data_IF_354473154678
#
_entry.id   IF_354473154678
#
_cell.length_a   1.000
_cell.length_b   1.000
_cell.length_c   1.000
_cell.angle_alpha   90.00
_cell.angle_beta   90.00
_cell.angle_gamma   90.00
#
_symmetry.space_group_name_H-M   'P 1'
#
loop_
_entity.id
_entity.type
_entity.pdbx_description
1 polymer ?
#
# COMPACT_ATOMS: atom_id res chain seq x y z
N UNK A 1 5.26 -20.55 4.84
CA UNK A 1 5.68 -19.01 4.61
C UNK A 1 4.09 -18.47 4.17
N UNK A 2 3.50 -18.20 5.13
CA UNK A 2 1.91 -17.06 5.57
C UNK A 2 2.27 -15.65 5.42
N UNK A 3 1.43 -15.11 4.49
CA UNK A 3 1.68 -13.59 4.36
C UNK A 3 -0.20 -13.36 3.99
N UNK A 4 -0.32 -11.87 4.50
CA UNK A 4 -1.52 -10.93 3.97
C UNK A 4 -1.20 -9.90 2.99
N UNK A 5 -1.91 -10.18 1.97
CA UNK A 5 -1.61 -8.98 0.87
C UNK A 5 -3.08 -8.59 0.51
N UNK A 6 -2.50 -7.43 1.22
CA UNK A 6 -4.28 -6.40 0.97
C UNK A 6 -3.70 -5.66 -0.63
N UNK A 7 -4.98 -6.43 -1.10
CA UNK A 7 -5.16 -4.86 -2.41
C UNK A 7 -5.93 -3.85 -2.24
N UNK A 8 -6.18 -2.66 -2.83
CA UNK A 8 -6.93 -2.12 -2.34
C UNK A 8 -7.27 -0.87 -3.49
N UNK A 9 -8.37 -0.54 -4.11
CA UNK A 9 -8.74 0.63 -4.67
C UNK A 9 -9.04 1.51 -4.01
N UNK A 10 -8.89 2.91 -4.17
CA UNK A 10 -9.49 4.01 -3.11
C UNK A 10 -9.83 4.45 -3.99
N UNK A 11 -11.03 5.44 -3.73
CA UNK A 11 -11.97 6.56 -4.66
C UNK A 11 -12.51 7.71 -3.75
N UNK A 12 -12.69 8.72 -4.15
CA UNK A 12 -13.11 10.09 -3.85
C UNK A 12 -12.32 10.30 -2.56
N UNK A 13 -11.15 10.13 -2.46
CA UNK A 13 -9.72 10.90 -2.01
C UNK A 13 -10.20 12.42 -2.09
N UNK A 14 -10.07 12.95 -0.74
CA UNK A 14 -9.90 14.54 -0.55
C UNK A 14 -8.65 15.69 -1.53
N UNK A 15 -9.01 16.41 -1.92
CA UNK A 15 -7.92 16.76 -2.27
C UNK A 15 -7.01 16.93 -1.45
N UNK A 16 -5.37 16.50 -1.40
CA UNK A 16 -4.61 16.57 -0.54
C UNK A 16 -3.01 16.50 -1.32
N UNK A 17 -1.83 17.01 -0.33
CA UNK A 17 -0.22 16.45 -0.91
C UNK A 17 -0.32 14.91 -1.01
N UNK A 18 -1.28 14.20 -0.46
CA UNK A 18 -1.00 12.78 -0.37
C UNK A 18 -1.21 12.47 -2.01
N UNK A 19 -2.19 12.48 -2.83
CA UNK A 19 -2.15 12.66 -4.47
C UNK A 19 -1.02 13.32 -5.37
N UNK A 20 -0.53 14.15 -4.70
CA UNK A 20 0.09 15.45 -6.08
C UNK A 20 1.43 15.68 -5.18
N UNK A 21 1.95 14.83 -4.10
CA UNK A 21 3.62 14.75 -4.05
C UNK A 21 4.17 14.05 -3.66
N UNK A 22 4.85 13.05 -4.33
CA UNK A 22 5.55 11.93 -4.09
C UNK A 22 6.50 12.39 -2.85
N UNK A 23 6.49 13.11 -2.41
CA UNK A 23 7.47 13.30 -0.96
C UNK A 23 6.56 13.40 0.26
N UNK A 24 5.49 14.09 0.07
CA UNK A 24 4.68 13.96 1.10
C UNK A 24 3.58 12.36 1.19
N UNK A 25 3.96 11.84 0.55
CA UNK A 25 3.43 10.18 -0.09
C UNK A 25 4.09 9.53 0.37
N UNK A 26 5.90 9.40 0.62
CA UNK A 26 6.94 8.63 0.54
C UNK A 26 6.62 9.07 2.22
N UNK A 27 6.70 10.23 3.02
CA UNK A 27 6.93 10.44 4.67
C UNK A 27 5.42 9.65 5.25
N UNK A 28 4.38 9.90 4.51
CA UNK A 28 3.35 9.32 5.10
C UNK A 28 3.71 7.52 4.85
N UNK A 29 3.88 7.09 3.81
CA UNK A 29 4.69 4.98 3.56
C UNK A 29 5.04 4.96 4.78
N UNK A 30 6.17 5.94 4.52
CA UNK A 30 7.76 5.34 6.10
C UNK A 30 6.90 5.10 7.31
N UNK A 31 6.74 6.73 7.53
CA UNK A 31 5.61 6.19 9.02
C UNK A 31 4.77 5.77 9.84
N UNK A 32 4.20 5.23 8.12
CA UNK A 32 2.73 4.31 8.55
C UNK A 32 3.66 2.88 8.62
N UNK A 33 4.78 2.52 7.67
CA UNK A 33 5.70 1.32 7.87
C UNK A 33 6.29 1.02 9.38
N UNK A 34 6.92 2.43 9.73
CA UNK A 34 7.47 2.30 10.85
C UNK A 34 6.32 2.11 12.31
N UNK A 35 5.34 2.60 12.22
CA UNK A 35 4.36 2.39 13.29
C UNK A 35 3.93 0.75 13.27
N UNK A 36 3.62 0.66 12.12
CA UNK A 36 3.26 -0.92 12.02
C UNK A 36 4.22 -2.17 12.68
N UNK A 37 5.61 -1.44 12.80
CA UNK A 37 6.71 -2.33 13.13
C UNK A 37 7.24 -2.69 12.39
N UNK A 38 7.30 -2.84 11.08
CA UNK A 38 7.73 -3.51 9.79
C UNK A 38 9.43 -2.98 9.48
N UNK A 39 10.28 -3.66 9.41
CA UNK A 39 11.71 -3.54 8.61
C UNK A 39 11.82 -3.10 7.47
N UNK A 40 11.88 -1.82 7.03
CA UNK A 40 12.12 -1.05 6.09
C UNK A 40 13.67 -1.31 5.55
N UNK A 41 13.83 -2.10 4.16
CA UNK A 41 15.16 -2.17 3.61
C UNK A 41 15.48 -1.43 2.05
N UNK A 42 14.04 -0.67 1.63
CA UNK A 42 14.72 0.28 0.62
C UNK A 42 13.21 0.84 0.59
N UNK A 43 13.24 2.15 -0.31
CA UNK A 43 11.94 2.80 -1.04
C UNK A 43 12.89 3.61 -2.23
N UNK A 44 11.68 3.66 -2.81
CA UNK A 44 11.43 4.80 -4.03
C UNK A 44 10.28 5.10 -4.86
N UNK A 45 10.34 6.59 -4.68
CA UNK A 45 8.88 7.19 -5.11
C UNK A 45 9.69 8.20 -6.07
N UNK A 46 8.60 8.59 -7.03
CA UNK A 46 8.55 8.81 -8.32
C UNK A 46 7.35 9.93 -8.69
N UNK A 47 7.62 11.05 -8.88
CA UNK A 47 6.32 12.21 -9.15
C UNK A 47 6.48 12.25 -10.67
N UNK A 48 5.49 11.90 -10.77
CA UNK A 48 4.74 12.64 -12.62
C UNK A 48 4.41 13.90 -12.73
N UNK A 49 4.93 14.23 -14.16
CA UNK A 49 5.21 15.88 -14.28
C UNK A 49 3.74 16.09 -14.34
N UNK A 50 2.89 17.53 -13.94
CA UNK A 50 2.01 17.88 -14.19
C UNK A 50 1.63 18.32 -15.77
N UNK A 51 0.31 18.00 -16.54
CA UNK A 51 -0.01 18.40 -17.57
C UNK A 51 0.39 19.74 -18.18
N UNK A 52 -0.34 20.60 -17.43
CA UNK A 52 -0.82 21.58 -17.29
C UNK A 52 -1.37 21.94 -15.92
N UNK A 53 -1.74 23.61 -15.59
CA UNK A 53 -2.23 24.53 -13.99
C UNK A 53 -3.36 23.05 -13.55
N UNK A 54 -3.94 22.60 -14.23
CA UNK A 54 -5.63 22.50 -13.73
C UNK A 54 -5.02 20.45 -13.66
N UNK A 55 -4.21 20.12 -14.40
CA UNK A 55 -4.07 18.54 -14.26
C UNK A 55 -2.59 18.54 -13.62
N UNK A 56 -2.63 18.08 -12.04
CA UNK A 56 -1.48 17.87 -11.52
C UNK A 56 -0.56 16.62 -11.37
N UNK A 57 -0.30 15.95 -11.77
CA UNK A 57 0.77 14.81 -11.94
C UNK A 57 0.89 14.39 -10.46
N UNK A 58 0.58 13.08 -10.67
CA UNK A 58 0.72 11.93 -9.31
C UNK A 58 1.84 11.15 -8.80
N UNK A 59 1.65 10.51 -8.06
CA UNK A 59 2.98 9.70 -7.72
C UNK A 59 3.07 8.49 -7.80
N UNK A 60 3.88 7.60 -7.91
CA UNK A 60 4.19 6.26 -7.88
C UNK A 60 5.39 5.62 -6.27
N UNK A 61 5.26 4.69 -5.61
CA UNK A 61 6.09 4.87 -4.36
C UNK A 61 5.71 3.26 -4.29
N UNK A 62 7.48 2.90 -3.89
CA UNK A 62 6.92 1.49 -3.34
C UNK A 62 8.17 1.25 -2.15
N UNK A 63 7.87 0.32 -1.16
CA UNK A 63 8.73 0.29 0.15
C UNK A 63 8.79 -1.44 0.29
N UNK A 64 10.44 -1.77 0.17
CA UNK A 64 10.73 -3.22 0.24
C UNK A 64 10.73 -3.18 1.86
N UNK A 65 10.11 -4.27 1.70
CA UNK A 65 10.26 -4.44 3.26
C UNK A 65 10.71 -5.93 3.87
N UNK A 66 11.56 -6.27 4.86
CA UNK A 66 12.08 -7.61 5.02
C UNK A 66 11.03 -8.45 4.39
N UNK A 67 11.34 -9.51 3.22
CA UNK A 67 10.60 -10.34 3.02
C UNK A 67 8.78 -10.20 2.11
N UNK A 68 8.60 -8.87 1.87
CA UNK A 68 7.20 -7.95 1.63
C UNK A 68 7.30 -6.70 0.96
N UNK A 69 6.47 -6.25 0.85
CA UNK A 69 6.24 -4.66 0.73
C UNK A 69 4.90 -3.83 0.83
N UNK A 70 5.20 -2.54 0.46
CA UNK A 70 4.27 -1.85 -0.04
C UNK A 70 4.25 -1.23 -1.34
N UNK A 71 3.59 -0.92 -1.99
CA UNK A 71 2.99 -0.39 -3.04
C UNK A 71 2.16 0.34 -3.46
N UNK A 72 1.94 2.04 -3.73
CA UNK A 72 1.05 2.56 -3.57
C UNK A 72 1.52 3.63 -5.35
N UNK A 73 0.16 4.19 -5.75
CA UNK A 73 -0.29 5.09 -7.05
C UNK A 73 -1.29 5.84 -6.86
N UNK A 74 -1.12 7.29 -7.05
CA UNK A 74 -2.12 8.19 -7.09
C UNK A 74 -2.28 8.77 -8.59
N UNK A 75 -3.61 8.87 -8.45
CA UNK A 75 -4.22 9.44 -9.80
C UNK A 75 -5.32 11.03 -9.00
N UNK A 76 -4.37 11.84 -8.89
CA UNK A 76 -5.12 13.79 -8.34
C UNK A 76 -6.32 13.51 -9.32
N UNK A 77 -6.16 13.49 -10.98
CA UNK A 77 -7.25 13.82 -11.41
C UNK A 77 -9.10 12.42 -11.90
N UNK A 78 -8.63 11.65 -10.45
CA UNK A 78 -9.46 10.69 -10.16
C UNK A 78 -10.09 10.73 -9.20
N UNK A 79 -9.67 11.55 -8.00
CA UNK A 79 -9.44 11.50 -6.85
C UNK A 79 -9.09 10.23 -5.95
N UNK A 80 -8.39 9.52 -6.42
CA UNK A 80 -7.95 7.97 -6.17
C UNK A 80 -6.95 7.65 -5.76
N UNK A 81 -6.33 6.14 -5.32
CA UNK A 81 -5.30 5.69 -5.14
C UNK A 81 -5.47 4.08 -5.73
N UNK A 82 -4.55 3.49 -5.60
CA UNK A 82 -3.78 1.76 -5.43
C UNK A 82 -3.26 1.91 -4.70
N UNK A 83 -3.06 0.81 -3.54
CA UNK A 83 -2.23 0.27 -2.97
C UNK A 83 -2.01 -1.49 -2.77
N UNK A 84 -1.02 -2.07 -2.62
CA UNK A 84 -0.50 -2.76 -2.17
C UNK A 84 -0.17 -3.47 -0.58
N UNK A 85 -0.60 -3.48 0.06
CA UNK A 85 -0.04 -4.08 1.27
C UNK A 85 0.07 -5.92 1.36
N UNK A 86 1.86 -5.82 1.43
CA UNK A 86 1.78 -6.92 1.45
C UNK A 86 3.05 -7.35 2.70
N UNK A 87 2.82 -8.36 3.30
CA UNK A 87 3.29 -8.52 4.66
C UNK A 87 3.46 -10.01 5.07
N UNK A 88 4.69 -10.64 4.94
CA UNK A 88 4.56 -11.95 5.60
C UNK A 88 6.25 -11.80 6.27
N UNK A 89 6.21 -13.07 7.04
CA UNK A 89 7.71 -13.58 7.97
C UNK A 89 7.25 -14.85 8.14
N UNK A 90 8.77 -15.74 8.21
CA UNK A 90 8.97 -17.17 8.00
C UNK A 90 8.32 -17.55 9.90
N UNK A 91 8.58 -16.41 10.87
CA UNK A 91 8.48 -16.45 11.65
C UNK A 91 7.11 -16.68 12.99
N UNK A 92 6.16 -16.31 11.94
CA UNK A 92 4.63 -15.72 12.91
C UNK A 92 3.49 -15.46 11.91
N UNK A 93 2.66 -14.98 12.19
CA UNK A 93 1.24 -14.51 11.56
C UNK A 93 1.31 -13.05 11.62
N UNK A 94 1.66 -12.02 10.78
CA UNK A 94 1.74 -10.87 10.93
C UNK A 94 0.32 -10.18 10.42
N UNK A 95 -0.35 -10.90 9.92
CA UNK A 95 -1.35 -10.27 9.26
C UNK A 95 -1.96 -8.80 10.27
N UNK A 96 -2.24 -8.68 11.13
CA UNK A 96 -2.69 -7.66 12.53
C UNK A 96 -1.69 -6.43 11.88
N UNK A 97 -0.20 -6.63 11.33
CA UNK A 97 0.30 -5.67 10.95
C UNK A 97 0.48 -5.12 9.46
N UNK A 98 -0.20 -6.71 8.43
CA UNK A 98 -0.76 -5.71 7.63
C UNK A 98 -2.14 -4.98 7.23
N UNK A 99 -3.06 -5.19 8.40
CA UNK A 99 -3.61 -4.33 8.76
C UNK A 99 -3.99 -2.84 9.20
N UNK A 100 -3.10 -3.04 10.12
CA UNK A 100 -2.23 -1.87 11.12
C UNK A 100 -1.93 -0.40 9.54
N UNK A 101 -0.86 -1.01 9.05
CA UNK A 101 -0.23 -0.41 7.84
C UNK A 101 -1.49 0.00 7.03
N UNK A 102 -2.32 -0.69 6.55
CA UNK A 102 -3.35 -0.43 5.64
C UNK A 102 -4.26 0.59 6.17
N UNK A 103 -4.93 0.52 7.76
CA UNK A 103 -5.33 1.24 8.54
C UNK A 103 -5.12 2.84 8.29
N UNK A 104 -3.66 2.75 8.42
CA UNK A 104 -2.98 3.96 8.33
C UNK A 104 -3.17 4.87 7.46
N UNK A 105 -3.20 4.04 6.08
CA UNK A 105 -2.91 4.46 4.60
C UNK A 105 -4.17 5.17 4.58
N UNK A 106 -5.49 4.27 4.88
CA UNK A 106 -6.81 4.55 4.93
C UNK A 106 -7.43 5.90 5.72
N UNK A 107 -6.78 5.96 6.84
CA UNK A 107 -7.14 7.18 7.78
C UNK A 107 -6.65 8.18 7.37
N UNK A 108 -5.49 8.48 7.09
CA UNK A 108 -4.94 9.59 5.59
C UNK A 108 -5.19 10.05 4.68
N UNK A 109 -5.66 9.15 4.08
CA UNK A 109 -5.95 9.59 2.33
C UNK A 109 -7.44 9.59 2.51
N UNK A 110 -8.24 9.10 3.32
CA UNK A 110 -9.77 9.24 3.96
C UNK A 110 -10.68 9.37 2.60
N UNK A 111 -10.38 7.83 2.18
CA UNK A 111 -11.06 7.70 0.77
C UNK A 111 -12.66 7.36 1.08
N UNK A 112 -13.71 8.21 -0.05
CA UNK A 112 -14.93 8.28 0.30
C UNK A 112 -15.27 6.44 -0.33
N UNK A 113 -15.04 5.67 -0.59
CA UNK A 113 -15.50 4.47 -1.32
C UNK A 113 -14.01 3.85 -1.60
N UNK A 114 -14.57 2.46 -0.93
CA UNK A 114 -12.97 1.64 -0.74
C UNK A 114 -13.19 -0.23 -1.68
N UNK A 115 -12.41 -0.57 -2.59
CA UNK A 115 -12.71 -1.85 -2.68
C UNK A 115 -11.06 -2.49 -2.35
N UNK A 116 -11.10 -3.42 -1.83
CA UNK A 116 -10.51 -4.23 -1.10
C UNK A 116 -10.80 -5.23 -1.24
N UNK A 117 -9.72 -6.48 -1.28
CA UNK A 117 -9.09 -7.82 -1.21
C UNK A 117 -8.37 -8.23 -0.21
N UNK A 118 -8.13 -9.52 0.16
CA UNK A 118 -7.24 -10.03 1.07
C UNK A 118 -6.42 -10.79 0.62
N UNK A 119 -5.82 -11.03 0.09
CA UNK A 119 -5.25 -12.97 -1.09
C UNK A 119 -4.17 -13.17 0.29
N UNK A 120 -4.61 -14.66 1.71
CA UNK A 120 -3.43 -15.08 1.77
C UNK A 120 -1.98 -15.37 0.74
N UNK A 121 -1.33 -15.66 1.09
CA UNK A 121 -0.09 -16.04 0.08
C UNK A 121 0.89 -17.15 0.89
N UNK A 122 1.39 -18.23 0.22
CA UNK A 122 2.13 -19.11 0.95
C UNK A 122 1.22 -20.08 1.40
N UNK A 123 0.19 -19.98 1.12
CA UNK A 123 -0.90 -21.66 2.26
C UNK A 123 -0.05 -22.47 1.34
N UNK A 124 -0.26 -24.01 1.73
CA UNK A 124 -0.05 -25.01 1.26
C UNK A 124 -0.75 -25.44 0.08
N UNK A 125 -0.05 -25.57 -0.69
CA UNK A 125 -1.24 -26.23 -1.46
C UNK A 125 -1.90 -27.70 -1.48
N UNK A 126 -3.13 -28.02 -1.46
CA UNK A 126 -3.60 -29.04 -0.81
C UNK A 126 -3.34 -30.24 -1.69
N UNK A 127 -2.26 -31.30 -0.73
CA UNK A 127 -2.20 -32.01 -1.01
C UNK A 127 -3.13 -33.32 -1.53
N UNK A 128 -3.49 -33.50 -2.81
CA UNK A 128 -4.49 -34.71 -3.31
C UNK A 128 -3.64 -35.46 -2.92
N UNK A 129 -3.56 -36.43 -1.59
CA UNK A 129 -3.71 -37.94 -1.69
C UNK A 129 -4.08 -38.58 -2.29
N UNK A 130 -3.73 -38.91 -3.37
CA UNK A 130 -4.43 -39.89 -4.19
C UNK A 130 -4.35 -41.23 -3.64
N UNK A 131 -5.76 -41.65 -3.04
CA UNK A 131 -5.95 -43.02 -2.42
C UNK A 131 -6.20 -44.20 -3.86
#
# INVERSE_FOLDING_TARGET
MQGLHIIADLYNCPKSNYLTSANALQQLCLKACETAGLSILGEHFYQFDSFDDVQVGGATGAIVLAESHLAIHTWPERDGATLDVYVCNVTGDNSARAESLYDSLISALKPGDVMVKRVWRGKELPITVAA
#
